data_IF_545758721137
#
_entry.id   IF_545758721137
#
_cell.length_a   1.000
_cell.length_b   1.000
_cell.length_c   1.000
_cell.angle_alpha   90.00
_cell.angle_beta   90.00
_cell.angle_gamma   90.00
#
_symmetry.space_group_name_H-M   'P 1'
#
loop_
_entity.id
_entity.type
_entity.pdbx_description
1 polymer ?
#
# COMPACT_ATOMS: atom_id res chain seq x y z
N UNK A 1 5.72 26.76 7.12
CA UNK A 1 4.89 25.32 8.19
C UNK A 1 3.82 25.18 8.14
N UNK A 2 2.63 24.56 7.68
CA UNK A 2 1.11 24.46 7.64
C UNK A 2 0.68 23.56 7.90
N UNK A 3 0.86 23.01 8.75
CA UNK A 3 0.79 21.42 10.04
C UNK A 3 -0.27 21.99 10.88
N UNK A 4 -1.07 20.86 11.38
CA UNK A 4 -1.99 21.41 12.54
C UNK A 4 -2.83 19.72 12.81
N UNK A 5 -2.79 19.34 13.82
CA UNK A 5 -3.75 18.31 14.33
C UNK A 5 -4.84 18.32 13.83
N UNK A 6 -5.59 16.88 13.45
CA UNK A 6 -6.97 16.75 12.94
C UNK A 6 -7.96 16.67 14.15
N UNK A 7 -8.76 17.69 14.63
CA UNK A 7 -9.90 17.50 15.27
C UNK A 7 -10.66 16.24 15.32
N UNK A 8 -10.96 15.79 16.89
CA UNK A 8 -11.82 14.57 17.05
C UNK A 8 -13.18 14.79 15.90
N UNK A 9 -13.51 16.00 16.26
CA UNK A 9 -14.86 16.05 15.25
C UNK A 9 -15.09 16.17 13.93
N UNK A 10 -13.60 16.17 13.23
CA UNK A 10 -13.38 15.80 11.36
C UNK A 10 -14.23 14.66 11.08
N UNK A 11 -14.81 14.45 10.15
CA UNK A 11 -15.53 13.03 9.41
C UNK A 11 -14.57 12.17 9.28
N UNK A 12 -13.37 12.56 8.73
CA UNK A 12 -12.32 11.22 8.74
C UNK A 12 -12.22 10.79 9.88
N UNK A 13 -12.37 11.13 11.18
CA UNK A 13 -11.99 10.66 12.69
C UNK A 13 -13.41 9.55 12.94
N UNK A 14 -14.32 9.98 12.88
CA UNK A 14 -15.79 9.37 13.37
C UNK A 14 -15.98 8.46 12.12
N UNK A 15 -15.76 8.30 11.39
CA UNK A 15 -15.78 7.03 10.06
C UNK A 15 -15.77 5.44 10.57
N UNK A 16 -16.91 4.81 10.51
CA UNK A 16 -17.41 3.05 10.75
C UNK A 16 -15.90 2.54 10.73
N UNK A 17 -15.36 2.79 9.30
CA UNK A 17 -14.30 2.12 9.03
C UNK A 17 -12.77 3.14 9.13
N UNK A 18 -12.74 4.14 9.35
CA UNK A 18 -11.80 4.80 9.66
C UNK A 18 -10.59 4.33 10.57
N UNK A 19 -9.26 4.83 9.85
CA UNK A 19 -8.11 3.92 10.34
C UNK A 19 -7.91 4.78 11.62
N UNK A 20 -8.53 6.00 11.93
CA UNK A 20 -8.61 6.90 13.20
C UNK A 20 -9.83 6.75 14.30
N UNK A 21 -9.11 7.03 15.09
CA UNK A 21 -10.44 7.06 16.74
C UNK A 21 -9.91 8.40 17.46
N UNK A 22 -10.84 9.08 17.73
CA UNK A 22 -10.84 10.23 18.75
C UNK A 22 -10.51 9.67 20.04
N UNK A 23 -9.50 10.17 20.36
CA UNK A 23 -9.11 10.57 21.80
C UNK A 23 -8.81 11.70 22.54
N UNK A 24 -9.57 12.18 23.18
CA UNK A 24 -9.47 13.20 23.53
C UNK A 24 -9.94 14.41 22.51
N UNK A 25 -9.52 15.66 22.26
CA UNK A 25 -9.60 16.28 21.08
C UNK A 25 -9.14 16.18 19.65
N UNK A 26 -8.16 14.92 20.09
CA UNK A 26 -6.87 14.46 18.64
C UNK A 26 -7.45 13.47 18.24
N UNK A 27 -7.37 13.20 16.93
CA UNK A 27 -7.38 11.98 16.08
C UNK A 27 -6.21 11.12 15.93
N UNK A 28 -6.31 10.24 16.51
CA UNK A 28 -5.20 8.84 16.68
C UNK A 28 -4.84 8.11 15.72
N UNK A 29 -3.85 7.53 15.28
CA UNK A 29 -4.03 6.13 14.69
C UNK A 29 -3.45 5.33 15.35
N UNK A 30 -3.54 4.07 14.75
CA UNK A 30 -2.69 3.15 15.44
C UNK A 30 -2.73 1.73 14.10
N UNK A 31 -1.83 1.76 13.44
CA UNK A 31 -1.89 1.10 11.68
C UNK A 31 -0.84 0.17 11.37
N UNK A 32 -0.78 -1.43 11.38
CA UNK A 32 0.30 -2.84 11.38
C UNK A 32 0.41 -2.78 9.91
N UNK A 33 1.47 -2.81 9.35
CA UNK A 33 1.81 -2.95 8.00
C UNK A 33 2.09 -4.38 7.98
N UNK A 34 2.62 -4.74 7.01
CA UNK A 34 3.00 -6.22 6.17
C UNK A 34 2.47 -7.72 6.95
N UNK A 35 2.32 -8.50 6.63
CA UNK A 35 2.16 -10.06 7.11
C UNK A 35 1.53 -9.81 8.89
N UNK A 36 0.36 -9.86 8.67
CA UNK A 36 -0.52 -9.65 10.12
C UNK A 36 -0.98 -10.95 10.68
N UNK A 37 -0.57 -11.95 10.37
CA UNK A 37 -0.32 -13.12 10.61
C UNK A 37 0.97 -13.53 11.44
N UNK A 38 2.25 -12.67 11.40
CA UNK A 38 3.08 -12.92 12.39
C UNK A 38 3.29 -12.33 13.48
N UNK A 39 3.92 -12.39 14.72
CA UNK A 39 3.58 -11.61 16.14
C UNK A 39 4.04 -10.81 16.25
N UNK A 40 5.18 -10.36 15.59
CA UNK A 40 6.14 -9.16 15.01
C UNK A 40 5.73 -8.45 13.86
N UNK A 41 5.49 -7.45 13.49
CA UNK A 41 4.85 -6.60 12.63
C UNK A 41 5.27 -5.21 12.67
N UNK A 42 5.86 -5.01 11.60
CA UNK A 42 6.15 -3.31 11.69
C UNK A 42 4.52 -2.24 11.94
N UNK A 43 4.54 -1.12 12.79
CA UNK A 43 3.48 -0.71 13.45
C UNK A 43 3.83 0.51 13.71
N UNK A 44 3.05 0.92 13.51
CA UNK A 44 2.90 2.77 13.67
C UNK A 44 1.77 3.72 14.10
N UNK A 45 2.08 4.30 15.14
CA UNK A 45 1.11 5.41 15.61
C UNK A 45 1.41 6.75 16.03
N UNK A 46 0.33 7.84 15.99
CA UNK A 46 0.57 9.14 16.33
C UNK A 46 -0.70 9.42 15.90
N UNK A 47 -0.73 11.07 15.55
CA UNK A 47 -1.54 11.78 15.36
C UNK A 47 -1.76 12.09 13.73
N UNK A 48 -3.28 11.97 13.30
CA UNK A 48 -3.69 12.39 12.30
C UNK A 48 -3.57 13.73 12.08
N UNK A 49 -3.15 14.56 10.77
CA UNK A 49 -2.49 15.40 10.39
C UNK A 49 -3.16 16.54 9.59
N UNK A 50 -3.30 17.46 9.50
CA UNK A 50 -3.03 18.28 7.81
C UNK A 50 -1.61 19.48 7.83
N UNK A 51 -1.44 18.59 6.79
CA UNK A 51 -0.40 19.78 5.79
C UNK A 51 -0.48 19.73 4.51
N UNK A 52 0.45 20.97 4.09
CA UNK A 52 0.68 21.43 2.52
C UNK A 52 0.99 20.27 1.96
N UNK A 53 0.86 19.78 0.86
CA UNK A 53 1.52 19.18 -0.01
C UNK A 53 2.17 19.56 -1.01
N UNK A 54 3.56 19.41 -1.51
CA UNK A 54 4.20 19.20 -2.51
C UNK A 54 4.45 18.93 -3.85
N UNK A 55 3.80 18.65 -4.65
CA UNK A 55 4.01 17.37 -5.65
C UNK A 55 4.67 17.74 -6.70
N UNK A 56 5.69 17.40 -7.30
CA UNK A 56 6.29 17.82 -7.96
C UNK A 56 5.62 17.05 -9.70
N UNK A 57 5.34 18.18 -10.64
CA UNK A 57 4.46 17.50 -11.97
C UNK A 57 5.54 17.45 -12.84
N UNK A 58 7.09 18.58 -13.27
CA UNK A 58 8.02 17.76 -13.73
C UNK A 58 9.29 19.06 -12.93
N UNK A 59 10.40 18.89 -13.57
CA UNK A 59 11.24 19.87 -13.47
C UNK A 59 11.00 21.14 -13.30
N UNK A 60 9.78 22.03 -13.46
CA UNK A 60 9.75 23.37 -13.56
C UNK A 60 8.02 23.32 -12.29
N UNK A 61 7.44 22.73 -12.57
CA UNK A 61 6.41 22.56 -11.83
C UNK A 61 6.35 21.69 -10.98
N UNK A 62 5.22 22.58 -9.46
CA UNK A 62 5.10 21.97 -8.42
C UNK A 62 3.45 22.31 -8.54
N UNK A 63 2.95 21.57 -8.20
CA UNK A 63 1.34 21.33 -7.23
C UNK A 63 1.58 21.20 -5.75
N UNK A 64 0.73 22.45 -5.44
CA UNK A 64 0.70 22.84 -3.88
C UNK A 64 -1.10 22.49 -3.94
N UNK A 65 -1.10 21.31 -2.41
CA UNK A 65 -2.40 20.97 -2.18
C UNK A 65 -2.38 21.09 -0.50
N UNK A 66 -2.92 21.97 -0.56
CA UNK A 66 -3.36 22.37 1.24
C UNK A 66 -4.02 21.50 1.66
N UNK A 67 -4.11 21.12 3.69
CA UNK A 67 -5.07 20.76 3.98
C UNK A 67 -5.22 19.30 3.30
N UNK A 68 -3.76 18.18 3.19
CA UNK A 68 -3.78 16.69 3.11
C UNK A 68 -3.72 16.13 4.99
N UNK A 69 -4.78 14.90 4.33
CA UNK A 69 -4.92 14.24 5.87
C UNK A 69 -3.35 13.25 5.51
N UNK A 70 -2.30 13.15 6.91
CA UNK A 70 -1.50 12.34 7.01
C UNK A 70 -1.51 11.74 8.55
N UNK A 71 -0.81 10.76 8.61
CA UNK A 71 -0.58 10.59 9.92
C UNK A 71 1.20 10.90 10.39
N UNK A 72 1.09 11.70 11.76
CA UNK A 72 2.07 12.41 11.97
C UNK A 72 2.67 11.37 12.98
N UNK A 73 3.61 10.14 12.92
CA UNK A 73 4.02 9.38 13.46
C UNK A 73 4.91 9.48 14.77
N UNK A 74 4.80 8.86 15.71
CA UNK A 74 5.62 9.13 17.03
C UNK A 74 5.92 8.20 17.92
N UNK A 75 5.23 7.38 17.60
CA UNK A 75 5.63 5.99 18.59
C UNK A 75 5.58 4.74 16.78
N UNK A 76 6.61 4.21 16.61
CA UNK A 76 7.08 3.20 15.59
C UNK A 76 7.85 2.10 16.09
N UNK A 77 7.41 1.08 15.91
CA UNK A 77 7.89 -0.34 16.28
C UNK A 77 8.15 -1.26 15.50
N UNK A 78 9.20 -2.11 15.16
CA UNK A 78 9.59 -3.41 14.02
C UNK A 78 9.52 -2.85 12.52
N UNK A 79 9.47 -1.59 12.04
CA UNK A 79 9.55 -0.93 10.77
C UNK A 79 10.51 -1.39 9.90
N UNK A 80 11.70 -2.32 10.15
CA UNK A 80 12.63 -2.10 9.22
C UNK A 80 13.06 -1.02 8.51
N UNK A 81 12.92 0.19 8.86
CA UNK A 81 13.59 0.84 8.61
C UNK A 81 14.27 1.84 9.74
N UNK A 82 14.51 1.39 10.53
CA UNK A 82 15.96 1.70 11.72
C UNK A 82 16.92 2.04 10.82
N UNK A 83 17.23 3.27 11.04
CA UNK A 83 18.50 3.67 10.38
C UNK A 83 18.50 3.86 8.96
N UNK A 84 17.34 3.99 8.44
CA UNK A 84 17.62 4.20 6.84
C UNK A 84 16.77 5.33 6.22
N UNK A 85 17.28 5.88 4.92
CA UNK A 85 16.72 7.05 4.94
C UNK A 85 15.23 7.17 4.72
N UNK A 86 14.68 6.01 5.06
CA UNK A 86 13.22 5.77 5.17
C UNK A 86 12.48 6.44 5.53
N UNK A 87 12.12 7.38 6.09
CA UNK A 87 11.23 7.98 6.86
C UNK A 87 9.47 8.45 7.08
N UNK A 88 8.95 7.75 5.58
CA UNK A 88 7.34 7.76 5.46
C UNK A 88 7.46 6.70 4.29
N UNK A 89 5.83 6.41 4.45
CA UNK A 89 4.83 6.06 4.21
C UNK A 89 3.82 6.14 3.17
N UNK A 90 4.06 5.89 2.00
CA UNK A 90 3.02 6.67 1.08
C UNK A 90 1.57 5.60 0.91
N UNK A 91 1.12 5.97 1.43
CA UNK A 91 -0.79 4.94 1.33
C UNK A 91 -0.97 5.50 0.22
N UNK A 92 -1.49 4.49 -0.93
CA UNK A 92 -2.38 4.33 -2.14
C UNK A 92 -3.84 3.83 -2.16
N UNK A 93 -4.09 3.05 -0.56
CA UNK A 93 -5.35 2.36 -0.86
C UNK A 93 -6.58 3.20 -1.25
N UNK A 94 -7.82 2.36 -1.46
CA UNK A 94 -9.04 3.11 -1.91
C UNK A 94 -9.76 3.21 -0.75
N UNK A 95 -8.90 3.21 0.43
CA UNK A 95 -9.59 4.39 2.07
C UNK A 95 -9.60 5.73 1.53
N UNK A 96 -10.36 6.52 2.44
CA UNK A 96 -10.64 7.69 2.14
C UNK A 96 -9.49 8.67 2.29
N UNK A 97 -8.67 8.53 3.50
CA UNK A 97 -6.94 8.29 3.87
C UNK A 97 -6.24 8.13 2.75
N UNK A 98 -6.49 7.03 1.84
CA UNK A 98 -5.33 7.24 0.96
C UNK A 98 -4.70 8.63 -0.05
N UNK A 99 -3.93 8.51 -0.28
CA UNK A 99 -3.66 9.80 -1.45
C UNK A 99 -4.51 9.93 -2.97
N UNK A 100 -4.31 9.16 -2.81
CA UNK A 100 -5.20 8.87 -4.58
C UNK A 100 -6.39 9.30 -4.14
N UNK A 101 -7.23 8.90 -3.29
CA UNK A 101 -8.58 8.93 -2.80
C UNK A 101 -8.89 10.47 -2.22
N UNK A 102 -7.84 10.96 -1.68
CA UNK A 102 -7.95 12.58 -1.25
C UNK A 102 -7.86 13.53 -2.76
N UNK A 103 -7.29 13.38 -3.17
CA UNK A 103 -6.94 13.77 -4.60
C UNK A 103 -7.87 13.65 -5.55
N UNK A 104 -8.81 12.82 -5.25
CA UNK A 104 -9.98 12.47 -6.16
C UNK A 104 -10.87 13.04 -5.98
N UNK A 105 -11.09 13.16 -4.15
CA UNK A 105 -12.49 13.96 -3.53
C UNK A 105 -12.18 15.39 -3.71
N UNK A 106 -11.03 16.24 -4.52
CA UNK A 106 -10.77 17.41 -4.21
C UNK A 106 -11.19 18.09 -6.45
N UNK A 107 -11.41 16.59 -6.90
CA UNK A 107 -11.59 16.99 -8.26
C UNK A 107 -9.94 17.22 -8.97
N UNK A 108 -8.70 16.59 -8.48
CA UNK A 108 -7.45 16.87 -9.11
C UNK A 108 -7.27 15.86 -9.90
N UNK A 109 -7.73 14.52 -9.62
CA UNK A 109 -7.71 13.26 -10.55
C UNK A 109 -8.84 12.58 -10.46
N UNK A 110 -8.95 11.78 -11.28
CA UNK A 110 -9.83 10.65 -11.23
C UNK A 110 -10.03 9.05 -10.69
N UNK A 111 -9.09 9.32 -9.53
CA UNK A 111 -8.64 8.11 -8.94
C UNK A 111 -7.95 7.15 -9.62
N UNK A 112 -7.49 7.60 -10.58
CA UNK A 112 -6.38 6.60 -11.73
C UNK A 112 -4.59 6.95 -11.39
N UNK A 113 -3.99 5.79 -11.25
CA UNK A 113 -2.41 5.96 -10.76
C UNK A 113 -2.00 4.64 -11.63
N UNK A 114 -0.78 4.85 -11.93
CA UNK A 114 0.25 3.87 -12.77
C UNK A 114 1.10 4.03 -11.96
N UNK A 115 2.33 2.91 -11.40
CA UNK A 115 3.10 2.84 -11.54
C UNK A 115 3.96 1.93 -12.19
N UNK A 116 5.53 2.03 -12.18
CA UNK A 116 6.82 1.15 -12.40
C UNK A 116 7.74 0.87 -11.53
N UNK A 117 7.80 -0.42 -10.52
CA UNK A 117 8.54 -0.71 -9.93
C UNK A 117 10.11 -1.25 -10.19
N UNK A 118 11.28 -0.39 -10.19
CA UNK A 118 12.56 -0.68 -10.63
C UNK A 118 12.98 -2.30 -9.43
N UNK A 119 13.55 -3.36 -9.98
CA UNK A 119 14.12 -4.04 -9.44
C UNK A 119 15.46 -3.21 -7.98
N UNK A 120 15.11 -3.90 -6.77
CA UNK A 120 15.19 -3.45 -5.74
C UNK A 120 16.54 -3.02 -6.10
N UNK A 121 17.80 -3.84 -6.63
CA UNK A 121 19.20 -3.65 -6.38
C UNK A 121 19.91 -2.80 -7.51
N UNK A 122 18.27 -1.82 -8.45
CA UNK A 122 18.49 -1.25 -9.81
C UNK A 122 18.13 0.21 -9.09
N UNK A 123 17.24 0.64 -7.87
CA UNK A 123 16.88 2.04 -7.12
C UNK A 123 18.07 2.78 -7.53
N UNK A 124 19.19 2.37 -7.23
CA UNK A 124 20.17 3.88 -7.19
C UNK A 124 20.84 3.99 -8.27
N UNK A 125 19.99 3.28 -9.66
CA UNK A 125 20.56 3.74 -10.78
C UNK A 125 19.22 4.20 -11.93
N UNK A 126 18.05 4.12 -11.42
CA UNK A 126 17.19 4.50 -12.18
C UNK A 126 15.82 4.76 -10.96
N UNK A 127 14.82 5.57 -10.76
CA UNK A 127 13.94 5.95 -10.27
C UNK A 127 12.89 5.41 -10.46
N UNK A 128 11.67 4.33 -9.56
CA UNK A 128 10.43 4.14 -9.88
C UNK A 128 10.10 4.92 -9.60
N UNK A 129 8.64 5.45 -11.19
CA UNK A 129 8.08 6.20 -11.37
C UNK A 129 6.73 5.99 -10.98
N UNK A 130 5.70 7.28 -10.03
CA UNK A 130 4.58 6.94 -9.71
C UNK A 130 4.02 7.99 -10.41
N UNK A 131 2.86 8.01 -11.47
CA UNK A 131 2.04 8.89 -12.20
C UNK A 131 0.62 8.81 -11.89
N UNK A 132 -0.06 9.76 -12.42
CA UNK A 132 -1.66 9.97 -11.79
C UNK A 132 -2.24 10.21 -13.34
N UNK A 133 -3.52 10.00 -13.48
CA UNK A 133 -4.21 10.52 -14.78
C UNK A 133 -3.52 10.83 -15.84
N UNK A 134 -3.48 11.87 -16.37
CA UNK A 134 -3.28 12.47 -17.96
C UNK A 134 -1.11 11.83 -17.93
N UNK A 135 -1.02 12.02 -16.96
CA UNK A 135 0.51 11.86 -16.90
C UNK A 135 1.05 10.66 -17.22
N UNK A 136 -0.43 9.71 -17.00
CA UNK A 136 0.10 7.97 -17.37
C UNK A 136 0.43 7.81 -18.82
N UNK A 137 1.33 7.20 -19.47
CA UNK A 137 1.59 7.12 -20.92
C UNK A 137 0.38 6.10 -21.59
N UNK A 138 0.15 6.58 -22.30
CA UNK A 138 -1.36 5.55 -23.27
C UNK A 138 -0.96 3.98 -23.19
N UNK A 139 -2.17 3.10 -23.11
CA UNK A 139 -1.54 2.06 -22.72
C UNK A 139 -0.58 1.42 -24.19
N UNK A 140 0.66 0.80 -23.55
CA UNK A 140 1.82 0.29 -24.49
C UNK A 140 0.54 -0.76 -25.40
N UNK A 141 0.32 -1.15 -26.72
CA UNK A 141 0.37 -1.80 -27.50
C UNK A 141 0.22 -3.73 -26.46
N UNK A 142 -1.28 -3.94 -26.47
CA UNK A 142 -1.19 -5.28 -25.47
C UNK A 142 -1.42 -5.07 -23.85
N UNK A 143 -1.81 -4.12 -22.96
CA UNK A 143 -2.47 -3.72 -22.03
C UNK A 143 -3.12 -4.84 -21.41
N UNK A 144 -3.06 -5.49 -20.94
CA UNK A 144 -4.17 -6.57 -20.15
C UNK A 144 -5.07 -5.95 -18.61
N UNK A 145 -6.14 -6.26 -19.18
CA UNK A 145 -7.04 -5.55 -17.76
C UNK A 145 -7.90 -6.60 -17.28
N UNK A 146 -7.76 -6.45 -15.85
CA UNK A 146 -8.80 -7.66 -15.15
C UNK A 146 -9.69 -5.87 -14.09
N UNK A 147 -11.19 -6.52 -14.00
CA UNK A 147 -11.63 -5.85 -13.04
C UNK A 147 -11.17 -5.51 -11.53
N UNK A 148 -11.57 -4.53 -10.60
CA UNK A 148 -11.12 -4.75 -9.26
C UNK A 148 -12.27 -5.34 -8.86
N UNK A 149 -12.43 -6.29 -7.51
CA UNK A 149 -13.43 -6.32 -6.76
C UNK A 149 -13.43 -5.64 -6.10
N UNK A 150 -14.75 -5.00 -6.01
CA UNK A 150 -15.45 -4.63 -5.11
C UNK A 150 -16.23 -5.40 -3.69
N UNK A 151 -15.02 -5.55 -2.94
CA UNK A 151 -15.39 -5.65 -0.88
C UNK A 151 -14.98 -4.91 -0.76
N UNK A 152 -15.86 -4.74 0.78
CA UNK A 152 -15.92 -3.90 1.79
C UNK A 152 -14.45 -3.38 2.59
N UNK A 153 -13.02 -3.56 1.75
CA UNK A 153 -12.14 -3.09 1.99
C UNK A 153 -10.85 -2.00 1.32
N UNK A 154 -10.20 -1.52 2.08
CA UNK A 154 -9.48 -0.50 1.26
C UNK A 154 -8.34 -0.87 0.34
N UNK A 155 -8.30 -2.06 0.02
CA UNK A 155 -7.09 -2.55 -0.96
C UNK A 155 -7.85 -3.06 -2.07
N UNK A 156 -6.72 -3.13 -3.00
CA UNK A 156 -7.27 -3.68 -4.44
C UNK A 156 -7.03 -5.14 -4.11
N UNK A 157 -8.40 -5.73 -5.10
CA UNK A 157 -8.31 -6.78 -5.21
C UNK A 157 -8.64 -7.19 -6.77
N UNK A 158 -8.22 -7.86 -7.01
CA UNK A 158 -8.20 -8.35 -8.13
C UNK A 158 -8.99 -9.78 -8.63
N UNK A 159 -9.40 -10.64 -9.34
CA UNK A 159 -10.15 -12.08 -9.32
C UNK A 159 -8.93 -12.99 -9.86
N UNK A 160 -8.87 -13.78 -9.67
CA UNK A 160 -7.67 -14.46 -10.58
C UNK A 160 -8.67 -15.60 -11.48
N UNK A 161 -8.25 -15.33 -12.73
CA UNK A 161 -9.59 -16.27 -14.05
C UNK A 161 -9.10 -17.21 -14.35
N UNK A 162 -8.71 -18.22 -13.88
CA UNK A 162 -8.08 -19.51 -14.37
C UNK A 162 -9.40 -20.77 -14.23
N UNK A 163 -10.26 -19.88 -13.75
CA UNK A 163 -12.11 -21.08 -13.82
C UNK A 163 -12.48 -21.34 -12.87
N UNK A 164 -11.06 -21.29 -11.48
CA UNK A 164 -11.52 -22.00 -10.28
C UNK A 164 -12.08 -20.92 -8.82
N UNK A 165 -11.36 -19.65 -8.87
CA UNK A 165 -11.89 -18.51 -7.92
C UNK A 165 -10.40 -18.31 -7.02
N UNK A 166 -9.95 -17.04 -7.15
CA UNK A 166 -9.28 -16.77 -6.02
C UNK A 166 -8.46 -15.22 -6.09
N UNK A 167 -8.05 -14.35 -5.30
CA UNK A 167 -7.69 -13.07 -5.52
C UNK A 167 -6.02 -12.66 -4.84
N UNK A 168 -5.82 -11.62 -5.87
CA UNK A 168 -4.67 -11.25 -5.74
C UNK A 168 -4.53 -9.77 -5.05
N UNK A 169 -4.10 -9.57 -3.73
CA UNK A 169 -4.14 -8.18 -3.08
C UNK A 169 -2.43 -7.45 -3.56
N UNK A 170 -2.99 -6.63 -4.33
CA UNK A 170 -1.70 -5.34 -4.94
C UNK A 170 -1.59 -4.66 -3.35
N UNK A 171 -1.12 -4.19 -2.65
CA UNK A 171 -0.77 -3.17 -1.94
C UNK A 171 -0.27 -2.43 -2.19
N UNK A 172 0.24 -2.34 -3.15
CA UNK A 172 1.50 -1.93 -3.40
C UNK A 172 3.39 -1.71 -2.99
N UNK A 173 2.91 -3.28 -2.22
CA UNK A 173 4.01 -3.52 -1.72
C UNK A 173 4.86 -4.32 -2.38
N UNK A 174 6.63 -4.97 -2.36
CA UNK A 174 7.33 -5.98 -2.42
C UNK A 174 7.14 -6.97 -2.49
N UNK A 175 5.81 -7.12 -1.80
CA UNK A 175 5.02 -8.65 -1.70
C UNK A 175 3.50 -8.47 -2.29
N UNK A 176 3.07 -9.58 -2.71
CA UNK A 176 1.97 -10.00 -3.02
C UNK A 176 1.06 -10.86 -2.32
N UNK A 177 0.33 -10.61 -1.27
CA UNK A 177 -0.81 -11.77 -0.68
C UNK A 177 -1.61 -12.14 -2.00
N UNK A 178 -1.76 -13.78 -1.43
CA UNK A 178 -2.12 -14.54 -2.38
C UNK A 178 -3.68 -14.91 -1.09
N UNK A 179 -4.96 -14.95 -1.31
CA UNK A 179 -6.05 -14.85 -0.44
C UNK A 179 -6.00 -16.46 0.42
N UNK A 180 -6.04 -16.79 1.84
CA UNK A 180 -5.69 -17.35 2.41
C UNK A 180 -6.99 -18.15 2.77
N UNK A 181 -7.61 -18.87 3.43
CA UNK A 181 -8.71 -19.63 4.18
C UNK A 181 -10.16 -19.28 3.75
N UNK A 182 -10.07 -18.89 2.45
CA UNK A 182 -11.53 -18.91 1.83
C UNK A 182 -12.47 -20.40 1.50
N UNK A 183 -13.77 -20.29 1.53
CA UNK A 183 -15.03 -21.12 1.90
C UNK A 183 -15.02 -21.71 0.89
N UNK A 184 -14.41 -21.51 -0.62
CA UNK A 184 -14.09 -22.11 -1.80
C UNK A 184 -13.25 -23.25 -1.82
N UNK A 185 -12.10 -22.36 -2.39
CA UNK A 185 -10.75 -22.74 -2.08
C UNK A 185 -9.55 -21.98 -1.98
N UNK A 186 -8.37 -23.22 -0.95
CA UNK A 186 -7.50 -21.86 -0.16
C UNK A 186 -6.25 -21.79 -1.45
N UNK A 187 -6.09 -20.42 -1.91
CA UNK A 187 -5.55 -19.95 -3.29
C UNK A 187 -4.56 -20.03 -2.72
N UNK A 188 -3.57 -19.77 -1.58
CA UNK A 188 -2.60 -20.15 -0.92
C UNK A 188 -2.00 -21.31 -0.88
N UNK A 189 -2.87 -22.53 -0.22
CA UNK A 189 -2.68 -23.51 -0.41
C UNK A 189 -2.30 -24.48 -2.05
N UNK A 190 -2.90 -23.76 -2.56
CA UNK A 190 -3.10 -24.24 -4.37
C UNK A 190 -1.83 -24.14 -4.78
N UNK A 191 -1.55 -23.04 -5.12
CA UNK A 191 -0.36 -22.33 -5.02
C UNK A 191 1.04 -22.86 -4.83
N UNK A 192 1.09 -22.44 -3.28
CA UNK A 192 2.28 -23.20 -2.78
C UNK A 192 2.17 -24.95 -3.04
N UNK A 193 1.55 -25.94 -2.73
CA UNK A 193 1.74 -26.97 -3.78
C UNK A 193 1.98 -27.19 -4.66
N UNK A 194 1.99 -26.57 -5.77
CA UNK A 194 2.05 -26.43 -7.28
C UNK A 194 3.48 -26.28 -7.34
N UNK A 195 4.23 -24.70 -6.43
CA UNK A 195 5.23 -25.05 -6.17
C UNK A 195 6.27 -26.02 -5.43
N UNK A 196 5.61 -26.51 -4.71
CA UNK A 196 6.31 -27.44 -4.22
C UNK A 196 6.34 -28.90 -5.01
N UNK A 197 5.61 -28.77 -5.19
CA UNK A 197 5.45 -30.44 -6.71
C UNK A 197 6.52 -29.95 -8.08
N UNK A 198 6.87 -28.62 -8.42
CA UNK A 198 7.30 -28.12 -9.02
C UNK A 198 9.19 -28.73 -8.89
N UNK A 199 9.61 -27.67 -7.67
CA UNK A 199 11.02 -27.78 -6.97
C UNK A 199 11.41 -29.05 -6.59
N UNK A 200 10.25 -29.79 -5.58
CA UNK A 200 10.65 -31.62 -5.71
C UNK A 200 10.90 -32.42 -6.59
N UNK A 201 10.48 -31.77 -7.54
CA UNK A 201 10.91 -32.54 -9.21
C UNK A 201 12.44 -31.97 -9.06
N UNK A 202 13.15 -30.90 -8.51
CA UNK A 202 14.33 -30.32 -9.07
C UNK A 202 15.56 -30.92 -8.09
N UNK A 203 15.12 -32.23 -7.23
CA UNK A 203 15.88 -32.63 -5.90
C UNK A 203 16.51 -31.53 -5.07
N UNK A 204 15.96 -30.25 -5.17
CA UNK A 204 16.40 -28.91 -4.45
C UNK A 204 16.18 -29.49 -2.61
N UNK A 205 17.36 -29.34 -2.03
CA UNK A 205 16.83 -29.40 -0.42
C UNK A 205 16.14 -27.87 0.29
N UNK A 206 15.33 -27.95 1.02
CA UNK A 206 14.94 -26.92 1.71
C UNK A 206 15.98 -26.75 2.62
N UNK A 207 16.14 -25.36 2.51
CA UNK A 207 16.89 -24.76 3.49
C UNK A 207 15.70 -24.23 4.59
N UNK A 208 16.11 -25.06 5.60
CA UNK A 208 15.11 -24.36 6.82
C UNK A 208 16.34 -23.44 7.62
N UNK A 209 15.87 -21.60 7.61
CA UNK A 209 16.46 -21.02 8.43
C UNK A 209 16.41 -19.36 7.73
N UNK A 210 16.56 -18.56 8.34
CA UNK A 210 16.47 -17.27 7.88
C UNK A 210 17.58 -17.48 6.49
N UNK A 211 16.77 -16.49 5.69
CA UNK A 211 18.21 -16.50 4.60
C UNK A 211 17.82 -15.20 4.98
N UNK A 212 19.45 -15.07 5.06
CA UNK A 212 20.40 -13.72 5.32
C UNK A 212 20.08 -12.93 4.37
N UNK A 213 18.93 -12.26 4.28
CA UNK A 213 19.05 -11.11 3.92
C UNK A 213 19.97 -10.06 4.02
N UNK A 214 21.07 -10.24 3.48
CA UNK A 214 22.29 -9.23 3.38
C UNK A 214 21.92 -7.92 3.02
N UNK A 215 22.13 -7.09 3.69
CA UNK A 215 21.47 -5.78 3.54
C UNK A 215 23.25 -5.39 2.75
#
# INVERSE_FOLDING_TARGET
>A
MTYRKLPSNQPFCQGRNSPFRCHNIECVYNIRYGDLSQPTTPRTKGVASFETFHIPIDSSHTRVINDMIFGCSNDNSDTGFENSQISRILGLSRGPDGLTSQLAKRGIIQNRFSYCLVPFHDELKRPSILRFEDNIPRPVENLQSTPFLNIDRNHYYVELKDGLGGSLIDSGTLVSRIDENTVRRNAYQEVIEAFKAYYDKKNIRRKVGQVAEKF
#
